data_IF_887030888147
#
_entry.id   IF_887030888147
#
_cell.length_a   1.000
_cell.length_b   1.000
_cell.length_c   1.000
_cell.angle_alpha   90.00
_cell.angle_beta   90.00
_cell.angle_gamma   90.00
#
_symmetry.space_group_name_H-M   'P 1'
#
loop_
_entity.id
_entity.type
_entity.pdbx_description
1 polymer ?
#
# COMPACT_ATOMS: atom_id res chain seq x y z
N UNK A 1 -16.23 -47.77 49.81
CA UNK A 1 -15.88 -46.89 49.47
C UNK A 1 -14.74 -46.90 48.50
N UNK A 2 -15.95 -46.66 47.15
CA UNK A 2 -15.55 -46.69 45.61
C UNK A 2 -16.19 -46.48 44.82
N UNK A 3 -17.14 -45.24 45.27
CA UNK A 3 -17.60 -44.13 43.99
C UNK A 3 -16.72 -42.68 43.74
N UNK A 4 -15.98 -42.44 44.70
CA UNK A 4 -15.34 -40.90 44.50
C UNK A 4 -14.39 -40.95 43.94
N UNK A 5 -13.48 -41.57 43.57
CA UNK A 5 -12.56 -41.92 41.99
C UNK A 5 -12.96 -41.59 40.84
N UNK A 6 -14.10 -41.83 40.13
CA UNK A 6 -14.40 -42.05 38.97
C UNK A 6 -15.20 -40.63 38.89
N UNK A 7 -15.99 -39.95 39.58
CA UNK A 7 -16.63 -38.64 39.11
C UNK A 7 -15.41 -37.61 38.98
N UNK A 8 -13.92 -37.70 39.32
CA UNK A 8 -13.13 -37.07 39.12
C UNK A 8 -12.09 -36.90 38.48
N UNK A 9 -12.12 -38.30 37.68
CA UNK A 9 -11.23 -38.85 36.40
C UNK A 9 -12.44 -37.99 35.01
N UNK A 10 -13.64 -38.00 35.20
CA UNK A 10 -14.58 -37.60 33.97
C UNK A 10 -14.10 -36.10 34.26
N UNK A 11 -14.60 -34.99 35.17
CA UNK A 11 -14.02 -33.83 35.22
C UNK A 11 -13.06 -33.61 34.43
N UNK A 12 -12.09 -34.25 34.57
CA UNK A 12 -11.17 -33.94 34.30
C UNK A 12 -10.50 -34.02 32.36
N UNK A 13 -11.47 -35.16 31.87
CA UNK A 13 -11.77 -35.28 30.97
C UNK A 13 -12.31 -34.33 29.82
N UNK A 14 -13.52 -33.96 30.40
CA UNK A 14 -14.79 -32.60 30.23
C UNK A 14 -13.59 -31.65 29.70
N UNK A 15 -12.95 -31.45 30.90
CA UNK A 15 -11.58 -29.55 30.92
C UNK A 15 -11.00 -30.18 29.98
N UNK A 16 -10.54 -30.82 29.68
CA UNK A 16 -9.35 -31.25 28.46
C UNK A 16 -9.67 -31.24 27.30
N UNK A 17 -10.77 -31.68 26.45
CA UNK A 17 -11.86 -31.38 25.76
C UNK A 17 -12.01 -29.89 25.57
N UNK A 18 -12.28 -29.12 26.37
CA UNK A 18 -12.94 -27.39 26.34
C UNK A 18 -11.77 -27.22 26.04
N UNK A 19 -10.33 -27.47 26.12
CA UNK A 19 -9.15 -26.51 26.42
C UNK A 19 -8.68 -26.87 25.04
N UNK A 20 -8.81 -27.94 24.33
CA UNK A 20 -8.41 -28.66 22.98
C UNK A 20 -9.56 -27.68 21.90
N UNK A 21 -10.84 -27.15 22.16
CA UNK A 21 -11.95 -26.35 20.95
C UNK A 21 -11.14 -24.86 20.46
N UNK A 22 -9.85 -24.50 20.99
CA UNK A 22 -9.49 -23.36 20.58
C UNK A 22 -8.91 -23.46 19.47
N UNK A 23 -8.08 -24.15 18.75
CA UNK A 23 -7.15 -24.91 17.71
C UNK A 23 -7.76 -24.29 16.46
N UNK A 24 -8.91 -24.27 16.01
CA UNK A 24 -9.17 -24.30 14.84
C UNK A 24 -7.78 -23.10 14.09
N UNK A 25 -7.68 -23.37 13.05
CA UNK A 25 -6.59 -22.86 12.22
C UNK A 25 -7.40 -21.08 11.55
N UNK A 26 -6.48 -20.00 12.34
CA UNK A 26 -7.39 -18.62 12.11
C UNK A 26 -6.37 -18.26 10.80
N UNK A 27 -7.15 -17.56 10.36
CA UNK A 27 -6.54 -16.71 9.40
C UNK A 27 -6.33 -15.33 9.56
N UNK A 28 -5.36 -14.46 9.02
CA UNK A 28 -5.38 -13.22 9.34
C UNK A 28 -5.82 -12.09 8.03
N UNK A 29 -6.40 -11.46 7.68
CA UNK A 29 -7.14 -10.29 6.81
C UNK A 29 -6.47 -9.46 7.01
N UNK A 30 -5.45 -8.43 6.73
CA UNK A 30 -5.10 -7.21 6.84
C UNK A 30 -5.30 -6.08 5.77
N UNK A 31 -5.99 -4.85 6.11
CA UNK A 31 -6.37 -3.81 4.75
C UNK A 31 -5.56 -2.56 5.15
N UNK A 32 -5.06 -2.61 4.26
CA UNK A 32 -4.19 -0.87 4.27
C UNK A 32 -5.01 0.00 3.21
N UNK A 33 -5.09 0.99 3.99
CA UNK A 33 -5.64 2.09 2.91
C UNK A 33 -4.43 3.72 3.25
N UNK A 34 -4.62 3.78 1.95
CA UNK A 34 -3.76 5.39 1.33
C UNK A 34 -4.43 6.14 1.46
N UNK A 35 -4.97 7.58 2.41
CA UNK A 35 -5.97 8.41 2.27
C UNK A 35 -5.15 9.73 1.77
N UNK A 36 -5.29 10.53 1.27
CA UNK A 36 -4.59 11.78 0.75
C UNK A 36 -5.64 12.50 1.40
N UNK A 37 -5.34 13.83 2.20
CA UNK A 37 -6.02 15.02 2.44
C UNK A 37 -5.26 16.19 2.54
N UNK A 38 -5.47 17.21 3.13
CA UNK A 38 -4.41 18.59 3.01
C UNK A 38 -3.82 19.02 4.71
N UNK A 39 -2.65 19.48 4.14
CA UNK A 39 -2.01 19.34 5.79
C UNK A 39 -3.32 19.84 7.15
N UNK A 40 -3.94 21.01 6.83
CA UNK A 40 -4.66 21.77 7.68
C UNK A 40 -5.70 20.86 8.13
N UNK A 41 -6.42 20.15 7.66
CA UNK A 41 -6.72 19.16 7.73
C UNK A 41 -6.46 18.17 8.97
N UNK A 42 -4.70 17.77 8.65
CA UNK A 42 -4.22 16.89 9.27
C UNK A 42 -3.76 17.29 10.52
N UNK A 43 -3.77 18.73 10.87
CA UNK A 43 -3.35 19.32 11.87
C UNK A 43 -4.72 19.70 12.71
N UNK A 44 -5.86 19.96 12.39
CA UNK A 44 -7.00 19.88 12.78
C UNK A 44 -7.29 18.28 13.80
N UNK A 45 -6.76 17.55 12.65
CA UNK A 45 -7.35 15.96 13.38
C UNK A 45 -6.67 15.23 14.36
N UNK A 46 -5.01 16.24 14.50
CA UNK A 46 -4.12 15.85 15.25
C UNK A 46 -4.22 16.83 16.64
N UNK A 47 -4.84 17.96 16.70
CA UNK A 47 -5.12 18.71 17.63
C UNK A 47 -5.90 18.24 18.70
N UNK A 48 -6.89 17.43 18.31
CA UNK A 48 -7.80 17.11 18.92
C UNK A 48 -7.56 15.94 20.81
N UNK A 49 -8.23 16.06 21.52
CA UNK A 49 -7.65 15.54 22.62
C UNK A 49 -7.45 13.48 22.55
N UNK A 50 -8.63 13.47 21.78
CA UNK A 50 -8.45 11.92 21.26
C UNK A 50 -8.14 11.69 19.68
N UNK A 51 -6.69 11.26 19.86
CA UNK A 51 -5.72 10.77 18.86
C UNK A 51 -5.87 9.53 18.53
N UNK A 52 -6.63 8.71 18.72
CA UNK A 52 -6.96 6.85 18.61
C UNK A 52 -7.01 6.83 16.72
N UNK A 53 -6.19 5.50 16.50
CA UNK A 53 -6.81 5.17 15.37
C UNK A 53 -7.80 5.09 14.76
N UNK A 54 -8.52 4.43 15.31
CA UNK A 54 -10.29 4.27 15.04
C UNK A 54 -10.92 5.77 14.53
N UNK A 55 -10.80 6.30 15.70
CA UNK A 55 -10.90 7.92 15.80
C UNK A 55 -10.68 8.37 13.92
N UNK A 56 -9.19 8.82 14.28
CA UNK A 56 -8.58 9.57 13.16
C UNK A 56 -8.94 8.61 11.74
N UNK A 57 -9.56 7.61 11.81
CA UNK A 57 -9.55 6.57 10.54
C UNK A 57 -11.16 7.33 9.98
N UNK A 58 -11.95 7.12 11.83
CA UNK A 58 -13.27 8.18 10.62
C UNK A 58 -13.96 9.39 10.99
N UNK A 59 -12.52 10.16 11.03
CA UNK A 59 -12.72 11.33 10.99
C UNK A 59 -11.95 11.68 9.30
N UNK A 60 -10.81 10.22 8.78
CA UNK A 60 -10.27 10.76 7.52
C UNK A 60 -11.58 10.69 6.63
N UNK A 61 -12.36 9.95 6.68
CA UNK A 61 -13.65 9.02 6.09
C UNK A 61 -14.65 9.95 5.94
N UNK A 62 -14.63 10.32 7.34
CA UNK A 62 -15.70 12.05 6.70
C UNK A 62 -15.20 12.72 5.80
N UNK A 63 -13.58 13.08 6.09
CA UNK A 63 -13.45 14.15 4.91
C UNK A 63 -13.88 13.59 3.75
N UNK A 64 -13.33 12.18 3.31
CA UNK A 64 -13.19 11.44 1.68
C UNK A 64 -15.05 11.76 1.54
N UNK A 65 -16.20 11.37 2.37
CA UNK A 65 -17.51 11.80 1.95
C UNK A 65 -17.64 12.99 1.68
N UNK A 66 -16.90 13.77 2.11
CA UNK A 66 -17.09 15.43 1.96
C UNK A 66 -16.68 16.02 0.40
N UNK A 67 -16.11 14.89 0.03
CA UNK A 67 -15.05 15.21 -1.18
C UNK A 67 -13.57 15.99 -0.70
N UNK A 68 -13.06 16.47 0.94
CA UNK A 68 -12.08 17.05 1.42
C UNK A 68 -10.65 16.03 1.67
N UNK A 69 -10.96 15.06 1.19
CA UNK A 69 -9.81 14.10 1.45
C UNK A 69 -9.82 12.88 0.24
N UNK A 70 -8.97 11.93 -0.24
CA UNK A 70 -9.04 11.46 -1.20
C UNK A 70 -8.44 9.79 -1.15
N UNK A 71 -9.63 8.55 -1.03
CA UNK A 71 -8.69 7.48 -0.90
C UNK A 71 -8.25 6.64 -2.14
N UNK A 72 -6.72 6.78 -2.19
CA UNK A 72 -5.44 6.83 -3.42
C UNK A 72 -6.26 5.03 -3.26
N UNK A 73 -5.87 4.32 -2.43
CA UNK A 73 -5.64 2.99 -2.95
C UNK A 73 -6.33 2.30 -1.67
N UNK A 74 -6.86 1.13 -1.58
CA UNK A 74 -7.28 -0.06 -0.66
C UNK A 74 -6.81 -1.58 -0.96
N UNK A 75 -5.58 -1.82 -0.27
CA UNK A 75 -5.01 -3.51 -0.35
C UNK A 75 -5.57 -4.34 0.82
N UNK A 76 -6.45 -4.99 0.57
CA UNK A 76 -6.69 -5.91 1.37
C UNK A 76 -5.75 -7.73 0.97
N UNK A 77 -5.46 -8.39 1.98
CA UNK A 77 -4.44 -9.54 1.42
C UNK A 77 -4.87 -10.06 3.10
N UNK A 78 -4.73 -11.52 2.68
CA UNK A 78 -4.92 -13.00 3.90
C UNK A 78 -4.11 -13.64 3.66
N UNK A 79 -4.05 -14.08 5.25
CA UNK A 79 -2.26 -14.82 5.01
C UNK A 79 -2.89 -16.18 6.53
N UNK A 80 -2.10 -16.50 6.83
CA UNK A 80 -2.05 -17.86 8.10
C UNK A 80 -1.05 -17.11 8.95
N UNK A 81 -0.77 -16.90 10.29
CA UNK A 81 -0.23 -16.43 11.27
C UNK A 81 1.21 -17.09 11.11
N UNK A 82 1.97 -16.13 11.14
CA UNK A 82 3.52 -16.35 10.62
C UNK A 82 3.96 -16.80 9.52
N UNK A 83 3.09 -16.64 8.43
CA UNK A 83 3.42 -16.22 7.47
C UNK A 83 3.47 -15.26 6.33
N UNK A 84 4.60 -14.86 5.52
CA UNK A 84 4.88 -13.95 4.61
C UNK A 84 3.75 -14.20 3.38
N UNK A 85 3.25 -13.17 2.99
CA UNK A 85 2.50 -13.05 2.28
C UNK A 85 2.86 -11.48 1.28
N UNK A 86 2.51 -11.35 -0.10
CA UNK A 86 2.26 -10.05 -0.57
C UNK A 86 0.94 -10.04 -2.14
N UNK A 87 0.55 -9.09 -1.88
CA UNK A 87 0.08 -8.75 -3.37
C UNK A 87 0.53 -8.14 -4.05
N UNK A 88 0.42 -7.86 -5.48
CA UNK A 88 0.87 -6.55 -6.13
C UNK A 88 0.03 -6.54 -7.48
N UNK A 89 -0.55 -5.33 -7.65
CA UNK A 89 -1.18 -4.70 -8.27
C UNK A 89 -1.00 -3.31 -8.74
N UNK A 90 0.08 -4.00 -10.26
CA UNK A 90 0.68 -2.83 -11.11
C UNK A 90 0.37 -2.83 -13.00
N UNK A 91 0.78 -1.72 -13.34
CA UNK A 91 0.94 -1.75 -14.26
C UNK A 91 2.46 -1.59 -14.74
N UNK A 92 2.72 -1.94 -15.98
CA UNK A 92 4.72 -1.56 -16.79
C UNK A 92 4.26 -0.68 -17.63
N UNK A 93 4.77 0.56 -17.09
CA UNK A 93 5.14 1.82 -18.16
C UNK A 93 6.03 1.69 -18.73
N UNK A 94 6.24 1.77 -19.86
CA UNK A 94 7.82 1.48 -20.87
C UNK A 94 7.82 3.10 -21.49
N UNK A 95 9.03 3.53 -21.17
CA UNK A 95 10.10 4.77 -21.91
C UNK A 95 11.20 4.76 -22.41
N UNK A 96 11.21 5.80 -23.07
CA UNK A 96 12.78 6.16 -23.77
C UNK A 96 13.34 7.00 -22.61
N UNK A 97 14.73 6.45 -22.20
CA UNK A 97 15.75 6.70 -21.95
C UNK A 97 16.74 7.04 -22.63
N UNK A 98 16.79 6.62 -23.80
CA UNK A 98 17.78 7.40 -24.71
C UNK A 98 17.74 7.68 -25.73
N UNK A 99 17.97 8.59 -26.89
CA UNK A 99 17.87 8.84 -27.73
C UNK A 99 18.93 9.65 -28.56
N UNK A 100 18.89 9.35 -30.16
CA UNK A 100 19.87 10.40 -31.32
C UNK A 100 19.61 11.30 -31.51
N UNK A 101 20.27 12.15 -31.51
CA UNK A 101 19.52 13.58 -32.12
C UNK A 101 19.48 13.46 -33.58
N UNK A 102 18.68 14.05 -34.31
CA UNK A 102 18.68 14.46 -35.93
C UNK A 102 19.83 14.70 -36.39
N UNK A 103 20.64 14.10 -36.95
CA UNK A 103 21.77 14.21 -37.54
C UNK A 103 23.08 13.29 -37.25
N UNK A 104 22.88 13.05 -36.34
CA UNK A 104 24.02 11.88 -35.49
C UNK A 104 24.81 10.87 -36.45
N UNK A 105 23.49 9.99 -37.03
CA UNK A 105 24.32 8.85 -38.53
C UNK A 105 25.09 9.85 -39.51
N UNK A 106 25.59 9.06 -39.79
CA UNK A 106 26.72 9.49 -40.93
C UNK A 106 25.63 8.89 -42.16
N UNK A 107 24.73 8.76 -42.32
CA UNK A 107 23.90 8.53 -43.68
C UNK A 107 24.15 9.42 -45.11
N UNK A 108 24.00 9.05 -46.38
CA UNK A 108 24.59 9.32 -47.31
C UNK A 108 23.68 10.48 -47.80
N UNK A 109 24.04 11.99 -48.55
CA UNK A 109 23.62 13.05 -48.13
C UNK A 109 22.49 12.97 -49.34
N UNK A 110 21.82 12.36 -49.41
CA UNK A 110 20.24 12.82 -49.74
C UNK A 110 19.00 11.86 -48.71
N UNK A 111 19.63 11.23 -48.07
CA UNK A 111 18.15 11.17 -46.53
C UNK A 111 18.90 11.96 -45.14
N UNK A 112 18.28 13.20 -45.08
CA UNK A 112 18.38 13.56 -43.24
C UNK A 112 17.71 12.78 -42.49
N UNK A 113 18.16 11.92 -41.74
CA UNK A 113 17.23 11.44 -40.52
C UNK A 113 16.77 12.97 -39.77
N UNK A 114 15.47 13.13 -40.20
CA UNK A 114 14.72 14.28 -39.30
C UNK A 114 14.52 14.01 -37.98
N UNK A 115 13.94 12.65 -37.64
CA UNK A 115 13.26 12.47 -36.41
C UNK A 115 14.71 11.88 -35.34
N UNK A 116 14.06 11.98 -33.97
CA UNK A 116 15.15 11.75 -32.94
C UNK A 116 14.69 10.18 -32.91
N UNK A 117 15.64 9.35 -33.14
CA UNK A 117 15.45 8.25 -32.72
C UNK A 117 15.44 7.32 -31.23
N UNK A 118 14.86 6.69 -31.12
CA UNK A 118 14.75 6.30 -29.85
C UNK A 118 15.62 4.82 -29.76
N UNK A 119 16.72 4.77 -28.68
CA UNK A 119 17.54 3.94 -28.84
C UNK A 119 17.11 2.79 -27.70
N UNK A 120 17.06 3.45 -26.61
CA UNK A 120 16.93 3.08 -25.31
C UNK A 120 15.71 2.85 -24.62
N UNK A 121 15.53 1.63 -23.58
CA UNK A 121 13.72 2.26 -23.38
C UNK A 121 14.17 1.52 -21.43
N UNK A 122 13.50 1.65 -20.60
CA UNK A 122 12.71 1.46 -19.23
C UNK A 122 11.38 1.23 -18.95
N UNK A 123 11.38 -0.08 -17.85
CA UNK A 123 9.97 -0.47 -17.66
C UNK A 123 10.02 0.26 -16.46
N UNK A 124 8.63 1.06 -16.12
CA UNK A 124 8.77 1.10 -14.31
C UNK A 124 7.13 0.67 -14.31
N UNK A 125 6.75 -0.13 -13.24
CA UNK A 125 5.84 -0.87 -12.06
C UNK A 125 5.05 0.73 -11.16
N UNK A 126 3.97 1.01 -11.76
CA UNK A 126 3.28 1.71 -11.72
C UNK A 126 1.52 1.03 -10.76
N UNK A 127 1.43 1.57 -9.65
CA UNK A 127 0.46 0.53 -8.90
C UNK A 127 0.57 0.51 -7.31
N UNK A 128 -0.09 -0.63 -6.75
CA UNK A 128 0.11 -0.62 -5.79
C UNK A 128 0.99 -1.85 -5.15
N UNK A 129 1.94 -2.17 -4.10
CA UNK A 129 2.23 -3.57 -3.78
C UNK A 129 2.28 -3.53 -2.03
N UNK A 130 2.11 -4.35 -1.72
CA UNK A 130 1.68 -4.98 -0.58
C UNK A 130 2.37 -6.52 0.48
N UNK A 131 3.69 -6.28 1.01
CA UNK A 131 3.69 -7.17 1.68
C UNK A 131 3.39 -7.43 3.26
N UNK A 132 3.46 -8.78 4.03
CA UNK A 132 2.57 -8.64 5.24
C UNK A 132 3.53 -10.08 6.03
N UNK A 133 3.38 -9.56 7.04
CA UNK A 133 3.95 -10.87 8.10
C UNK A 133 3.89 -10.65 9.41
N UNK A 134 2.50 -11.36 9.27
CA UNK A 134 1.43 -11.13 11.09
C UNK A 134 1.92 -12.32 11.93
N UNK A 135 1.49 -12.33 12.98
CA UNK A 135 1.78 -13.24 13.79
C UNK A 135 1.09 -12.69 15.01
N UNK A 136 0.64 -13.76 15.53
CA UNK A 136 -0.75 -13.75 16.64
C UNK A 136 -0.15 -14.19 17.90
N UNK A 137 0.27 -13.40 18.80
CA UNK A 137 0.10 -13.53 20.63
C UNK A 137 -1.27 -15.07 20.82
N UNK A 138 -0.73 -15.93 21.55
CA UNK A 138 -1.91 -16.84 21.93
C UNK A 138 -2.94 -16.23 22.87
N UNK A 139 -4.01 -16.79 22.74
CA UNK A 139 -5.30 -16.39 23.96
C UNK A 139 -5.41 -14.45 23.58
N UNK A 140 -4.78 -13.83 22.64
CA UNK A 140 -4.66 -12.51 22.76
C UNK A 140 -5.90 -12.06 21.74
N UNK A 141 -6.12 -10.59 20.97
CA UNK A 141 -6.69 -10.05 20.51
C UNK A 141 -5.40 -8.44 19.56
N UNK A 142 -4.31 -8.97 20.09
CA UNK A 142 -3.12 -8.74 19.61
C UNK A 142 -2.30 -9.40 18.37
N UNK A 143 -2.18 -8.70 17.24
CA UNK A 143 -1.54 -9.36 15.76
C UNK A 143 -0.08 -7.89 16.02
N UNK A 144 1.09 -9.15 15.81
CA UNK A 144 2.38 -8.04 15.33
C UNK A 144 2.08 -8.56 13.67
N UNK A 145 2.47 -7.20 13.37
CA UNK A 145 2.07 -7.42 11.93
C UNK A 145 3.49 -6.34 11.60
N UNK A 146 4.42 -7.08 10.78
CA UNK A 146 5.49 -6.67 9.88
C UNK A 146 4.58 -6.19 8.20
N UNK A 147 4.88 -5.11 7.69
CA UNK A 147 4.60 -4.76 6.84
C UNK A 147 4.99 -3.79 5.88
N UNK A 148 4.88 -3.56 4.82
CA UNK A 148 5.83 -2.94 3.72
C UNK A 148 4.78 -2.39 2.63
N UNK A 149 3.62 -1.19 2.71
CA UNK A 149 2.84 -0.76 1.45
C UNK A 149 3.74 -0.01 1.09
N UNK A 150 3.43 0.02 -0.59
CA UNK A 150 4.16 0.64 -1.77
C UNK A 150 2.95 1.01 -2.64
N UNK A 151 3.00 2.75 -2.82
CA UNK A 151 2.32 2.87 -4.04
C UNK A 151 3.35 3.74 -4.84
N UNK A 152 3.26 3.45 -6.02
CA UNK A 152 3.83 4.00 -6.77
C UNK A 152 2.95 4.48 -8.06
N UNK A 153 2.98 5.87 -8.70
CA UNK A 153 2.01 6.83 -9.05
C UNK A 153 2.71 7.45 -10.70
N UNK A 154 2.26 7.55 -11.94
CA UNK A 154 2.31 8.47 -12.50
C UNK A 154 1.90 9.26 -12.92
N UNK A 155 2.80 10.55 -12.46
CA UNK A 155 2.02 11.94 -11.98
C UNK A 155 1.72 12.63 -12.84
N UNK A 156 2.49 12.60 -13.77
CA UNK A 156 2.60 13.58 -15.73
C UNK A 156 3.76 12.72 -16.19
N UNK A 157 3.62 13.09 -17.62
CA UNK A 157 4.22 13.58 -18.75
C UNK A 157 4.99 14.52 -18.93
N UNK A 158 6.12 14.38 -18.91
CA UNK A 158 6.87 16.25 -18.62
C UNK A 158 7.84 15.90 -20.58
N UNK A 159 7.38 17.38 -21.43
CA UNK A 159 7.85 16.83 -22.81
C UNK A 159 9.48 17.54 -22.66
N UNK A 160 10.22 16.78 -23.07
CA UNK A 160 11.86 16.58 -23.09
C UNK A 160 12.43 17.57 -24.24
N UNK A 161 11.53 17.17 -25.47
CA UNK A 161 12.23 17.55 -26.68
C UNK A 161 10.84 17.78 -27.82
N UNK A 162 11.05 18.86 -27.82
CA UNK A 162 9.92 19.50 -29.27
C UNK A 162 10.94 19.04 -30.35
N UNK A 163 10.26 18.87 -32.08
CA UNK A 163 10.92 18.84 -33.21
C UNK A 163 9.76 18.70 -33.77
N UNK A 164 9.54 20.24 -34.87
CA UNK A 164 9.04 20.27 -35.73
C UNK A 164 9.58 20.67 -37.13
N UNK A 165 9.23 20.01 -38.34
CA UNK A 165 9.49 19.36 -39.80
C UNK A 165 8.65 19.39 -40.77
N UNK A 166 8.85 19.90 -42.16
CA UNK A 166 7.73 19.63 -43.29
C UNK A 166 7.18 18.16 -42.89
N UNK A 167 7.69 17.49 -42.16
CA UNK A 167 7.11 15.63 -42.03
C UNK A 167 5.71 15.92 -40.82
N UNK A 168 5.86 17.23 -39.77
CA UNK A 168 5.14 17.20 -38.89
C UNK A 168 5.96 17.08 -37.82
N UNK A 169 5.10 16.88 -36.69
CA UNK A 169 5.79 17.36 -35.20
C UNK A 169 5.98 16.21 -34.57
N UNK A 170 7.52 16.00 -34.12
CA UNK A 170 7.75 14.69 -33.13
C UNK A 170 8.11 15.50 -31.47
N UNK A 171 7.65 14.24 -30.68
CA UNK A 171 7.96 15.01 -28.97
C UNK A 171 8.06 13.92 -28.11
N UNK A 172 9.43 14.08 -27.77
CA UNK A 172 10.31 13.18 -26.64
C UNK A 172 9.51 13.12 -25.39
N UNK A 173 8.39 12.38 -24.66
CA UNK A 173 7.88 12.53 -23.37
C UNK A 173 8.73 11.62 -22.33
N UNK A 174 8.71 12.35 -20.95
CA UNK A 174 9.53 11.38 -19.91
C UNK A 174 8.10 11.46 -18.48
N UNK A 175 8.06 10.39 -18.35
CA UNK A 175 7.11 10.12 -17.14
C UNK A 175 7.87 10.33 -15.87
N UNK A 176 6.86 11.44 -15.13
CA UNK A 176 7.29 11.90 -13.70
C UNK A 176 6.60 10.52 -12.60
N UNK A 177 7.33 9.84 -12.14
CA UNK A 177 6.80 9.02 -10.80
C UNK A 177 7.35 9.41 -9.48
N UNK A 178 6.06 9.34 -8.77
CA UNK A 178 6.13 9.36 -7.22
C UNK A 178 5.87 8.24 -6.79
N UNK A 179 6.76 8.11 -5.97
CA UNK A 179 6.63 6.19 -4.84
C UNK A 179 6.74 6.88 -3.20
N UNK A 180 5.19 6.30 -2.67
CA UNK A 180 5.49 6.49 -1.76
C UNK A 180 5.81 4.89 -0.77
N UNK A 181 6.44 4.91 0.40
CA UNK A 181 6.49 3.44 0.62
C UNK A 181 6.58 3.85 2.15
N UNK A 182 6.22 2.64 2.90
CA UNK A 182 6.30 2.88 4.56
C UNK A 182 7.06 1.28 4.95
N UNK A 183 7.66 1.26 5.33
CA UNK A 183 8.17 -0.25 6.24
C UNK A 183 8.78 -0.24 7.59
N UNK A 184 8.23 -0.87 8.77
CA UNK A 184 7.20 -0.97 9.66
C UNK A 184 6.86 -2.49 10.10
N UNK A 185 6.76 -2.33 11.08
CA UNK A 185 6.33 -3.45 12.42
C UNK A 185 5.85 -2.96 13.67
N UNK A 186 4.17 -2.86 13.43
CA UNK A 186 3.36 -2.71 14.93
C UNK A 186 2.49 -3.74 15.54
N UNK A 187 1.80 -3.46 16.63
CA UNK A 187 1.06 -4.29 17.27
C UNK A 187 -0.07 -3.57 17.40
N UNK A 188 -0.83 -4.13 16.75
CA UNK A 188 -2.55 -3.70 16.45
C UNK A 188 -3.42 -4.56 16.99
N UNK A 189 -4.47 -3.86 17.88
CA UNK A 189 -5.62 -4.78 18.40
C UNK A 189 -6.76 -5.23 17.13
N UNK A 190 -7.06 -6.42 17.34
CA UNK A 190 -7.46 -6.96 16.00
C UNK A 190 -8.96 -6.32 15.85
N UNK A 191 -9.37 -5.63 14.26
CA UNK A 191 -10.94 -5.20 14.25
C UNK A 191 -10.35 -3.82 14.34
N UNK A 192 -9.68 -2.85 14.54
CA UNK A 192 -9.30 -1.55 14.63
C UNK A 192 -8.26 -0.98 13.75
N UNK A 193 -8.92 0.06 13.15
CA UNK A 193 -7.59 0.71 12.10
C UNK A 193 -6.75 1.51 13.30
N UNK A 194 -5.52 1.36 12.64
CA UNK A 194 -4.39 2.28 13.40
C UNK A 194 -3.76 3.14 11.92
N UNK A 195 -3.48 4.41 12.67
CA UNK A 195 -3.10 5.18 11.49
C UNK A 195 -1.20 5.27 12.30
N UNK A 196 -0.40 4.63 11.02
CA UNK A 196 0.91 3.93 11.33
C UNK A 196 1.92 4.94 10.73
N UNK A 197 1.38 6.02 9.63
CA UNK A 197 2.48 6.91 9.28
C UNK A 197 2.08 7.95 8.76
N UNK A 198 2.14 8.79 8.32
CA UNK A 198 1.88 10.14 7.37
C UNK A 198 3.03 10.25 6.68
N UNK A 199 2.80 10.52 5.21
CA UNK A 199 3.96 10.34 4.47
C UNK A 199 3.84 12.63 3.32
N UNK A 200 4.88 13.10 3.16
CA UNK A 200 4.30 13.89 3.03
C UNK A 200 4.75 13.48 1.19
N UNK A 201 4.01 13.98 0.38
CA UNK A 201 4.55 13.59 -1.34
C UNK A 201 5.65 14.83 -1.60
N UNK A 202 6.13 14.73 -2.00
CA UNK A 202 7.20 15.25 -2.75
C UNK A 202 6.21 16.17 -4.21
N UNK A 203 6.86 17.11 -3.95
CA UNK A 203 6.22 18.11 -5.44
C UNK A 203 7.52 17.28 -6.56
N UNK A 204 7.21 17.66 -7.27
CA UNK A 204 7.92 17.12 -8.54
C UNK A 204 8.04 18.29 -9.55
N UNK A 205 8.17 19.57 -9.11
CA UNK A 205 8.29 20.80 -9.45
C UNK A 205 8.72 21.71 -8.95
N UNK A 206 9.95 22.42 -8.68
CA UNK A 206 10.27 23.26 -8.12
C UNK A 206 9.18 24.36 -8.04
N UNK A 207 8.62 24.60 -6.65
CA UNK A 207 7.59 25.31 -6.42
C UNK A 207 7.40 25.34 -5.22
N UNK A 208 6.40 26.09 -3.74
CA UNK A 208 5.71 26.26 -3.00
C UNK A 208 5.51 24.48 -2.20
N UNK A 209 6.17 24.12 -1.29
CA UNK A 209 6.09 23.26 -0.40
C UNK A 209 4.67 22.48 -0.50
N UNK A 210 4.40 20.90 -1.04
CA UNK A 210 3.17 20.77 -1.50
C UNK A 210 2.40 20.42 0.33
N UNK A 211 0.56 20.86 0.14
CA UNK A 211 -0.08 20.76 1.21
C UNK A 211 -0.69 19.75 1.65
N UNK A 212 -0.26 18.51 0.65
CA UNK A 212 -0.80 17.08 1.10
C UNK A 212 -0.27 16.54 1.25
N UNK A 213 -1.03 15.52 2.50
CA UNK A 213 -0.67 14.45 3.59
C UNK A 213 -1.00 13.33 3.07
N UNK A 214 -0.55 12.37 3.24
CA UNK A 214 -0.78 10.99 2.52
C UNK A 214 -0.72 9.96 3.53
N UNK A 215 -2.00 9.56 4.20
CA UNK A 215 -2.22 8.71 5.86
C UNK A 215 -2.25 6.99 5.51
N UNK A 216 -1.48 6.68 5.94
CA UNK A 216 -1.14 5.03 5.76
C UNK A 216 -1.82 4.60 7.02
N UNK A 217 -3.03 4.08 7.19
CA UNK A 217 -4.08 3.35 7.95
C UNK A 217 -3.40 2.00 7.96
N UNK A 218 -3.69 1.05 8.68
CA UNK A 218 -3.54 0.06 8.93
C UNK A 218 -4.90 -1.14 9.94
N UNK A 219 -5.32 -1.90 9.40
CA UNK A 219 -6.30 -2.98 10.24
C UNK A 219 -6.07 -4.21 9.89
N UNK A 220 -5.99 -5.00 11.14
CA UNK A 220 -5.65 -6.35 11.08
C UNK A 220 -6.74 -7.18 11.08
N UNK A 221 -7.60 -7.87 10.84
CA UNK A 221 -8.71 -8.99 11.41
C UNK A 221 -8.83 -10.35 11.85
N UNK A 222 -9.04 -10.79 12.97
CA UNK A 222 -8.95 -12.79 13.14
C UNK A 222 -9.77 -13.37 12.56
N UNK A 223 -9.34 -13.86 11.50
CA UNK A 223 -10.74 -14.95 10.49
C UNK A 223 -10.57 -16.36 10.98
N UNK A 224 -11.85 -17.17 11.41
CA UNK A 224 -11.96 -18.51 11.59
C UNK A 224 -11.65 -18.90 10.52
N UNK A 225 -10.77 -20.26 10.08
CA UNK A 225 -10.97 -21.02 8.86
C UNK A 225 -12.06 -21.39 8.73
N UNK A 226 -12.87 -21.42 7.22
CA UNK A 226 -13.60 -22.11 7.14
C UNK A 226 -13.56 -23.47 7.05
N UNK A 227 -14.16 -24.43 7.45
CA UNK A 227 -14.25 -25.43 7.61
C UNK A 227 -14.87 -26.11 6.04
N UNK A 228 -14.39 -26.43 5.39
CA UNK A 228 -14.90 -26.84 4.06
C UNK A 228 -15.63 -28.31 4.48
N UNK A 229 -16.87 -27.62 4.50
CA UNK A 229 -18.04 -29.20 4.76
C UNK A 229 -17.88 -29.95 2.92
#
# INVERSE_FOLDING_TARGET
>A
MRPLIIALAAGLAVAALAAAADERPKNIRVCVQFIEIAHPALTEMLAGTDISGPRLHDQALALVKNAAAKVLETCVLTTRPNQKASLASIREVIYPTEYEPPGSVNLPPRQPSIRPELDAFETRNVGSMLEIEPSLQEGSRLIDLGFVPEIVQLVRLDTWMEHTDRWGDASIRRPVFEKSCLNTRVTLMAGQFELVGVITPKPNTPGPATTRKLLVFVRADILPAVSST
#
